data_IF_117195312001
#
_entry.id   IF_117195312001
#
_cell.length_a   1.000
_cell.length_b   1.000
_cell.length_c   1.000
_cell.angle_alpha   90.00
_cell.angle_beta   90.00
_cell.angle_gamma   90.00
#
_symmetry.space_group_name_H-M   'P 1'
#
loop_
_entity.id
_entity.type
_entity.pdbx_description
1 polymer ?
#
# COMPACT_ATOMS: atom_id res chain seq x y z
N UNK A 1 -12.86 19.11 -5.36
CA UNK A 1 -12.11 19.28 -3.78
C UNK A 1 -11.52 18.23 -3.28
N UNK A 2 -11.64 17.08 -3.61
CA UNK A 2 -10.52 15.76 -3.14
C UNK A 2 -9.83 15.90 -3.90
N UNK A 3 -9.60 16.03 -5.28
CA UNK A 3 -8.78 15.77 -6.50
C UNK A 3 -8.13 17.02 -6.15
N UNK A 4 -8.47 18.31 -5.61
CA UNK A 4 -7.25 19.04 -5.63
C UNK A 4 -6.52 19.27 -4.19
N UNK A 5 -7.03 18.07 -3.24
CA UNK A 5 -6.32 17.83 -2.10
C UNK A 5 -5.10 17.44 -2.74
N UNK A 6 -5.20 16.18 -3.09
CA UNK A 6 -4.35 15.28 -3.77
C UNK A 6 -3.28 15.97 -4.61
N UNK A 7 -3.13 17.38 -4.68
CA UNK A 7 -1.90 18.43 -5.27
C UNK A 7 -0.37 17.41 -4.67
N UNK A 8 0.34 17.26 -4.86
CA UNK A 8 1.08 16.60 -4.77
C UNK A 8 2.29 16.94 -4.05
N UNK A 9 2.48 16.42 -2.26
CA UNK A 9 3.72 16.79 -1.88
C UNK A 9 5.15 17.68 -2.65
N UNK A 10 5.16 18.90 -1.66
CA UNK A 10 5.78 19.32 -2.47
C UNK A 10 7.61 18.51 -3.25
N UNK A 11 8.49 19.12 -3.58
CA UNK A 11 9.98 18.38 -4.09
C UNK A 11 10.59 17.79 -2.70
N UNK A 12 10.11 18.04 -1.69
CA UNK A 12 10.74 17.85 -0.41
C UNK A 12 10.08 16.38 -0.01
N UNK A 13 10.93 15.63 -0.04
CA UNK A 13 10.65 14.50 0.50
C UNK A 13 10.13 14.08 1.75
N UNK A 14 10.03 14.92 2.70
CA UNK A 14 9.93 15.31 4.28
C UNK A 14 8.34 15.65 4.17
N UNK A 15 7.42 16.57 2.97
CA UNK A 15 6.18 16.30 3.14
C UNK A 15 5.18 15.89 2.25
N UNK A 16 4.35 14.70 3.14
CA UNK A 16 3.68 13.63 1.75
C UNK A 16 2.12 14.24 1.51
N UNK A 17 1.76 15.45 2.10
CA UNK A 17 0.79 16.13 2.30
C UNK A 17 -0.30 15.77 3.23
N UNK A 18 0.16 15.27 4.61
CA UNK A 18 -0.32 14.91 5.65
C UNK A 18 -1.55 15.76 5.96
N UNK A 19 -1.70 17.46 5.70
CA UNK A 19 -2.47 17.83 6.21
C UNK A 19 -3.75 17.73 5.57
N UNK A 20 -3.51 17.55 4.10
CA UNK A 20 -4.68 17.15 2.93
C UNK A 20 -5.15 16.20 3.36
N UNK A 21 -4.59 14.64 3.86
CA UNK A 21 -4.89 13.37 3.75
C UNK A 21 -6.04 13.40 4.91
N UNK A 22 -5.65 14.28 6.18
CA UNK A 22 -6.35 14.61 7.44
C UNK A 22 -7.37 15.32 6.99
N UNK A 23 -7.64 16.63 6.32
CA UNK A 23 -8.78 17.05 6.01
C UNK A 23 -9.90 15.87 4.98
N UNK A 24 -8.64 15.54 4.28
CA UNK A 24 -10.18 14.64 3.65
C UNK A 24 -10.37 13.43 4.23
N UNK A 25 -9.82 12.77 5.45
CA UNK A 25 -10.64 12.20 6.66
C UNK A 25 -11.43 12.70 7.40
N UNK A 26 -11.38 13.95 7.90
CA UNK A 26 -12.52 14.60 8.35
C UNK A 26 -13.73 14.98 7.67
N UNK A 27 -13.43 15.21 6.27
CA UNK A 27 -14.34 15.44 4.99
C UNK A 27 -15.11 14.37 5.17
N UNK A 28 -14.81 12.68 5.15
CA UNK A 28 -14.90 11.76 4.88
C UNK A 28 -16.08 11.54 5.98
N UNK A 29 -15.32 11.86 7.21
CA UNK A 29 -16.24 11.29 8.49
C UNK A 29 -16.91 12.44 8.82
N UNK A 30 -16.96 13.24 7.81
CA UNK A 30 -18.44 14.53 8.32
C UNK A 30 -19.54 13.77 6.59
N UNK A 31 -19.60 13.16 5.80
CA UNK A 31 -20.09 12.77 4.97
C UNK A 31 -20.80 11.66 5.43
N UNK A 32 -20.07 10.75 6.28
CA UNK A 32 -20.80 9.79 7.19
C UNK A 32 -20.76 9.76 8.47
N UNK A 33 -21.60 10.94 8.75
CA UNK A 33 -22.40 11.31 9.77
C UNK A 33 -23.36 10.63 10.09
N UNK A 34 -23.86 10.45 8.84
CA UNK A 34 -25.49 10.13 8.45
C UNK A 34 -24.96 8.85 8.17
N UNK A 35 -25.49 7.56 9.03
CA UNK A 35 -25.63 6.29 8.33
C UNK A 35 -26.82 5.84 8.38
N UNK A 36 -27.47 6.94 7.62
CA UNK A 36 -28.65 6.32 6.64
C UNK A 36 -28.30 5.39 5.49
N UNK A 37 -28.88 4.14 4.96
CA UNK A 37 -28.40 3.65 3.69
C UNK A 37 -28.22 4.82 2.49
N UNK A 38 -29.60 5.66 2.64
CA UNK A 38 -29.72 6.66 1.53
C UNK A 38 -28.30 7.74 1.51
N UNK A 39 -27.47 8.02 2.61
CA UNK A 39 -26.35 8.97 2.38
C UNK A 39 -25.57 7.55 2.07
N UNK A 40 -25.04 6.32 2.38
CA UNK A 40 -23.95 5.73 2.24
C UNK A 40 -24.24 5.35 0.49
N UNK A 41 -25.58 5.41 -0.04
CA UNK A 41 -25.88 5.23 -1.28
C UNK A 41 -25.82 6.29 -2.23
N UNK A 42 -25.51 7.71 -1.95
CA UNK A 42 -25.43 8.76 -2.52
C UNK A 42 -24.05 7.96 -3.54
N UNK A 43 -24.17 8.39 -4.89
CA UNK A 43 -22.99 8.79 -5.89
C UNK A 43 -21.05 9.10 -5.67
N UNK A 44 -21.94 10.29 -5.08
CA UNK A 44 -20.74 11.31 -4.47
C UNK A 44 -20.01 10.87 -2.98
N UNK A 45 -21.07 10.69 -2.38
CA UNK A 45 -20.32 10.00 -1.27
C UNK A 45 -19.58 8.84 -1.66
N UNK A 46 -19.63 7.84 -2.32
CA UNK A 46 -19.17 6.89 -3.01
C UNK A 46 -18.32 6.87 -3.20
N UNK A 47 -18.44 7.89 -4.49
CA UNK A 47 -16.84 8.45 -5.19
C UNK A 47 -16.03 9.25 -4.02
N UNK A 48 -16.35 9.44 -3.30
CA UNK A 48 -15.14 10.51 -2.50
C UNK A 48 -14.42 9.75 -1.35
N UNK A 49 -15.60 8.72 -1.09
CA UNK A 49 -14.88 7.94 -0.30
C UNK A 49 -13.94 6.47 -0.83
N UNK A 50 -14.21 6.02 -1.89
CA UNK A 50 -13.17 5.51 -3.22
C UNK A 50 -11.70 5.77 -3.01
N UNK A 51 -12.60 7.52 -3.70
CA UNK A 51 -10.98 8.58 -4.15
C UNK A 51 -9.92 8.39 -2.62
N UNK A 52 -10.84 8.57 -1.34
CA UNK A 52 -10.14 8.49 0.11
C UNK A 52 -9.63 7.53 0.36
N UNK A 53 -10.00 6.07 -0.09
CA UNK A 53 -9.48 4.80 0.27
C UNK A 53 -8.27 4.50 -0.37
N UNK A 54 -8.55 4.71 -1.61
CA UNK A 54 -6.56 4.49 -2.54
C UNK A 54 -5.94 6.12 -1.91
N UNK A 55 -6.07 6.84 -1.49
CA UNK A 55 -5.38 7.73 -0.74
C UNK A 55 -4.44 7.29 0.48
N UNK A 56 -5.63 7.41 1.76
CA UNK A 56 -5.72 5.86 2.88
C UNK A 56 -4.64 4.72 2.36
N UNK A 57 -4.75 3.90 1.53
CA UNK A 57 -4.09 2.76 1.43
C UNK A 57 -2.57 3.22 0.93
N UNK A 58 -2.36 4.28 -0.03
CA UNK A 58 -1.03 4.85 -0.11
C UNK A 58 -0.17 5.33 0.54
N UNK A 59 -0.81 6.06 1.76
CA UNK A 59 -0.35 6.90 3.33
C UNK A 59 -0.74 6.42 4.40
N UNK A 60 -1.00 4.96 4.38
CA UNK A 60 -2.06 4.78 5.69
C UNK A 60 -0.09 4.01 6.50
N UNK A 61 0.76 3.53 6.37
CA UNK A 61 2.39 3.50 6.68
C UNK A 61 3.03 5.07 6.97
N UNK A 62 3.02 6.16 6.44
CA UNK A 62 3.23 6.65 6.82
C UNK A 62 2.92 8.34 7.90
N UNK A 63 1.16 7.23 8.34
CA UNK A 63 0.89 8.13 9.37
C UNK A 63 1.48 7.51 11.14
N UNK A 64 1.97 8.70 11.98
CA UNK A 64 2.46 8.17 12.84
C UNK A 64 0.98 7.39 14.48
N UNK A 65 1.22 6.59 14.90
CA UNK A 65 0.13 6.44 15.46
C UNK A 65 0.14 6.92 16.17
N UNK A 66 -1.19 7.39 16.45
CA UNK A 66 -1.73 8.39 17.18
C UNK A 66 -1.88 9.56 17.13
N UNK A 67 -1.43 9.84 15.64
CA UNK A 67 -1.55 11.50 15.04
C UNK A 67 -2.78 11.52 14.52
N UNK A 68 -3.34 10.31 14.12
CA UNK A 68 -4.99 10.28 13.12
C UNK A 68 -5.48 9.60 14.21
N UNK A 69 -6.29 10.72 14.76
CA UNK A 69 -7.14 10.82 16.06
C UNK A 69 -8.53 11.34 15.36
N UNK A 70 -10.00 10.28 15.81
CA UNK A 70 -11.21 10.73 15.18
C UNK A 70 -11.49 10.03 13.41
N UNK A 71 -10.45 8.89 13.55
CA UNK A 71 -11.19 8.22 11.93
C UNK A 71 -12.14 7.53 12.21
N UNK A 72 -13.85 7.67 12.16
CA UNK A 72 -14.23 6.87 12.78
C UNK A 72 -14.12 5.55 11.63
N UNK A 73 -13.46 4.63 12.16
CA UNK A 73 -13.34 3.22 11.56
C UNK A 73 -14.32 2.60 11.37
N UNK A 74 -15.46 2.91 12.34
CA UNK A 74 -16.76 1.31 12.67
C UNK A 74 -17.56 2.25 11.54
N UNK A 75 -17.76 3.50 11.15
CA UNK A 75 -18.23 4.28 10.01
C UNK A 75 -17.98 4.02 8.50
N UNK A 76 -16.34 4.03 8.18
CA UNK A 76 -15.81 3.85 7.01
C UNK A 76 -16.07 2.20 6.57
N UNK A 77 -15.89 1.28 7.48
CA UNK A 77 -16.32 -0.04 7.82
C UNK A 77 -17.53 -0.04 7.16
N UNK A 78 -18.48 0.21 7.59
CA UNK A 78 -20.13 -0.09 7.83
C UNK A 78 -20.09 0.82 5.99
N UNK A 79 -19.89 1.72 5.98
CA UNK A 79 -19.92 2.24 4.47
C UNK A 79 -19.26 1.42 3.12
N UNK A 80 -18.03 1.20 3.31
CA UNK A 80 -17.25 0.05 2.58
C UNK A 80 -18.05 -1.33 2.42
N UNK A 81 -18.73 -1.83 3.32
CA UNK A 81 -19.64 -2.91 3.77
C UNK A 81 -21.00 -2.85 2.59
N UNK A 82 -21.27 -1.58 3.23
CA UNK A 82 -22.43 -1.10 2.07
C UNK A 82 -22.43 -0.84 0.63
N UNK A 83 -20.99 -0.45 0.41
CA UNK A 83 -20.83 0.24 -1.23
C UNK A 83 -20.66 -1.89 -1.89
N UNK A 84 -20.05 -2.95 -0.73
CA UNK A 84 -20.28 -4.13 -1.62
C UNK A 84 -19.39 -3.76 -2.91
N UNK A 85 -19.72 -4.82 -4.11
CA UNK A 85 -19.05 -5.10 -5.42
C UNK A 85 -19.06 -3.48 -6.29
N UNK A 86 -19.52 -2.03 -5.93
CA UNK A 86 -19.93 -0.85 -6.44
C UNK A 86 -18.44 -0.80 -7.25
N UNK A 87 -19.25 -0.34 -8.77
CA UNK A 87 -17.53 0.12 -9.13
C UNK A 87 -17.46 1.14 -9.31
N UNK A 88 -15.97 1.42 -8.57
CA UNK A 88 -15.58 2.89 -8.54
C UNK A 88 -14.72 3.11 -10.22
N UNK A 89 -14.84 4.23 -10.54
CA UNK A 89 -14.26 4.80 -11.66
C UNK A 89 -12.67 4.72 -11.77
N UNK A 90 -11.96 4.74 -10.20
CA UNK A 90 -10.13 4.55 -10.91
C UNK A 90 -10.02 3.05 -10.41
N UNK A 91 -10.52 2.18 -10.04
CA UNK A 91 -9.93 1.07 -9.66
C UNK A 91 -11.00 0.31 -9.27
N UNK A 92 -12.18 -0.10 -9.96
CA UNK A 92 -13.19 -0.83 -10.31
C UNK A 92 -13.79 -1.28 -8.70
N UNK A 93 -14.09 -2.80 -8.66
CA UNK A 93 -14.68 -3.01 -7.89
C UNK A 93 -13.44 -4.17 -6.31
N UNK A 94 -12.74 -2.81 -5.69
CA UNK A 94 -11.63 -3.12 -4.44
C UNK A 94 -11.59 -2.47 -3.17
N UNK A 95 -12.93 -1.67 -3.20
CA UNK A 95 -12.88 -0.63 -2.10
C UNK A 95 -12.47 -1.50 -0.76
N UNK A 96 -13.24 -2.80 -0.52
CA UNK A 96 -12.83 -3.15 0.81
C UNK A 96 -11.20 -3.81 0.66
N UNK A 97 -10.13 -4.39 -0.21
CA UNK A 97 -9.25 -4.71 0.10
C UNK A 97 -8.34 -3.06 0.18
N UNK A 98 -8.74 -2.24 -0.59
CA UNK A 98 -8.40 -0.85 -0.04
C UNK A 98 -8.17 -0.51 1.09
N UNK A 99 -9.16 -1.09 1.86
CA UNK A 99 -9.58 -0.24 3.55
C UNK A 99 -8.65 -1.40 4.32
N UNK A 100 -8.56 -2.79 3.73
CA UNK A 100 -7.81 -4.17 4.37
C UNK A 100 -6.30 -3.46 4.39
N UNK A 101 -5.79 -3.04 2.95
CA UNK A 101 -4.31 -2.88 2.96
C UNK A 101 -4.17 -1.55 3.52
N UNK A 102 -5.20 -0.27 3.57
CA UNK A 102 -4.72 0.99 4.91
C UNK A 102 -4.80 0.32 6.21
N UNK A 103 -4.97 -0.65 6.74
CA UNK A 103 -5.11 -1.38 8.04
C UNK A 103 -4.10 -2.19 8.54
N UNK A 104 -3.61 -2.46 7.31
CA UNK A 104 -1.87 -3.35 7.52
C UNK A 104 -1.15 -2.20 7.76
N UNK A 105 -0.91 -0.95 6.65
CA UNK A 105 -0.16 -0.19 6.23
C UNK A 105 -0.29 0.90 7.84
N UNK A 106 -1.23 1.04 8.98
CA UNK A 106 -1.39 1.40 10.09
C UNK A 106 -0.84 0.52 11.19
N UNK A 107 -1.13 -0.84 10.72
CA UNK A 107 -0.79 -1.67 11.98
C UNK A 107 1.10 -1.83 11.73
N UNK A 108 1.74 -1.83 10.31
CA UNK A 108 3.19 -1.82 10.51
C UNK A 108 4.04 -0.73 10.45
N UNK A 109 3.13 0.42 10.49
CA UNK A 109 3.63 1.46 11.15
C UNK A 109 3.88 1.67 12.62
N UNK A 110 2.16 1.63 13.30
CA UNK A 110 2.61 0.95 14.99
C UNK A 110 3.89 -0.21 15.21
N UNK A 111 3.88 -0.93 14.61
CA UNK A 111 5.15 -2.00 14.99
C UNK A 111 6.14 -1.81 14.48
N UNK A 112 6.39 -1.03 13.68
CA UNK A 112 7.63 -0.59 13.10
C UNK A 112 8.07 0.34 14.29
N UNK A 113 7.67 1.21 14.66
CA UNK A 113 7.60 2.61 16.30
C UNK A 113 7.64 2.23 17.39
N UNK A 114 6.91 0.77 17.18
CA UNK A 114 6.89 0.49 18.72
C UNK A 114 6.83 -1.29 19.08
N UNK A 115 7.53 -2.14 18.40
CA UNK A 115 7.84 -3.19 17.95
C UNK A 115 7.07 -4.73 19.38
N UNK A 116 7.56 -3.54 20.09
CA UNK A 116 6.69 -4.48 21.99
C UNK A 116 5.00 -4.73 21.74
N UNK A 117 4.45 -3.75 21.27
CA UNK A 117 2.71 -3.49 20.34
C UNK A 117 2.82 -4.37 19.67
N UNK A 118 3.45 -5.04 19.30
CA UNK A 118 2.43 -6.58 18.16
C UNK A 118 0.79 -6.95 18.62
N UNK A 119 0.49 -7.41 17.64
CA UNK A 119 -1.04 -8.25 17.91
C UNK A 119 -0.85 -9.46 17.56
N UNK A 120 -0.85 -10.62 17.54
CA UNK A 120 -1.18 -11.46 17.12
C UNK A 120 -1.85 -12.19 16.33
N UNK A 121 -3.35 -11.40 17.02
CA UNK A 121 -4.50 -12.24 17.10
C UNK A 121 -5.08 -11.27 15.24
N UNK A 122 -4.91 -9.59 15.34
CA UNK A 122 -4.82 -8.19 14.52
C UNK A 122 -4.41 -9.18 13.27
N UNK A 123 -2.74 -9.74 13.38
CA UNK A 123 -2.22 -10.12 12.21
C UNK A 123 -2.62 -11.02 11.47
N UNK A 124 -3.31 -12.05 12.09
CA UNK A 124 -4.07 -13.07 12.14
C UNK A 124 -5.42 -12.72 11.04
N UNK A 125 -6.22 -11.86 11.63
CA UNK A 125 -7.47 -11.61 11.15
C UNK A 125 -7.18 -10.46 10.31
N UNK A 126 -6.07 -9.55 9.88
CA UNK A 126 -5.53 -9.01 8.30
C UNK A 126 -4.99 -10.12 7.80
N UNK A 127 -4.06 -10.77 7.84
CA UNK A 127 -3.69 -11.64 7.20
C UNK A 127 -4.71 -13.06 6.09
N UNK A 128 -6.16 -13.74 7.24
CA UNK A 128 -7.21 -14.35 6.77
C UNK A 128 -7.62 -13.13 5.77
N UNK A 129 -7.90 -11.69 6.17
CA UNK A 129 -8.79 -10.73 5.43
C UNK A 129 -8.20 -10.52 3.91
N UNK A 130 -7.07 -10.85 3.98
CA UNK A 130 -6.09 -10.67 2.36
C UNK A 130 -6.26 -12.05 1.85
N UNK A 131 -5.84 -13.38 2.26
CA UNK A 131 -5.69 -14.04 1.51
C UNK A 131 -7.36 -14.89 1.26
N UNK A 132 -8.20 -14.41 2.02
CA UNK A 132 -9.56 -14.95 1.32
C UNK A 132 -10.22 -14.05 0.61
N UNK A 133 -10.00 -12.93 0.38
CA UNK A 133 -10.04 -11.70 -0.99
C UNK A 133 -10.46 -12.44 -1.96
N UNK A 134 -11.49 -12.09 -2.55
CA UNK A 134 -11.35 -12.30 -4.17
C UNK A 134 -12.39 -11.14 -4.74
N UNK A 135 -12.13 -11.06 -5.87
CA UNK A 135 -12.99 -10.46 -7.09
C UNK A 135 -13.77 -11.41 -8.25
N UNK A 136 -15.04 -10.45 -8.52
CA UNK A 136 -15.98 -10.05 -9.69
C UNK A 136 -15.75 -10.07 -10.59
N UNK A 137 -14.72 -9.51 -10.48
CA UNK A 137 -14.66 -8.85 -12.27
C UNK A 137 -13.87 -9.33 -12.91
N UNK A 138 -14.65 -8.98 -14.60
CA UNK A 138 -13.92 -9.66 -15.75
C UNK A 138 -13.07 -8.74 -16.12
N UNK A 139 -13.03 -7.87 -15.56
CA UNK A 139 -11.49 -6.47 -16.46
C UNK A 139 -10.28 -7.55 -16.29
N UNK A 140 -9.14 -7.86 -16.93
CA UNK A 140 -8.06 -8.58 -17.05
C UNK A 140 -7.24 -7.74 -16.20
N UNK A 141 -6.93 -6.37 -16.57
CA UNK A 141 -6.01 -5.78 -15.80
C UNK A 141 -6.39 -5.47 -14.42
N UNK A 142 -7.66 -5.28 -14.02
CA UNK A 142 -8.26 -5.05 -12.72
C UNK A 142 -7.87 -6.25 -11.83
N UNK A 143 -7.93 -7.10 -12.60
CA UNK A 143 -7.98 -8.62 -12.02
C UNK A 143 -6.26 -8.69 -11.36
N UNK A 144 -5.36 -8.65 -12.36
CA UNK A 144 -3.93 -8.56 -12.22
C UNK A 144 -3.33 -7.16 -10.99
N UNK A 145 -4.20 -6.02 -11.06
CA UNK A 145 -3.89 -4.90 -10.25
C UNK A 145 -4.62 -5.50 -9.09
N UNK A 146 -5.81 -6.26 -8.64
CA UNK A 146 -5.78 -6.47 -8.03
C UNK A 146 -5.15 -7.08 -6.70
N UNK A 147 -5.06 -8.63 -7.29
CA UNK A 147 -4.05 -9.46 -7.07
C UNK A 147 -2.43 -9.01 -6.42
N UNK A 148 -1.95 -7.82 -7.26
CA UNK A 148 -0.77 -6.82 -7.06
C UNK A 148 -1.00 -6.51 -5.53
N UNK A 149 -2.04 -5.59 -5.35
CA UNK A 149 -2.44 -5.18 -4.36
C UNK A 149 -2.23 -5.96 -3.17
N UNK A 150 -3.46 -6.97 -3.44
CA UNK A 150 -3.77 -8.24 -2.39
C UNK A 150 -2.19 -8.86 -1.80
N UNK A 151 -1.19 -9.30 -2.55
CA UNK A 151 -0.21 -9.36 -2.54
C UNK A 151 0.88 -8.42 -1.54
N UNK A 152 0.91 -7.13 -2.28
CA UNK A 152 1.14 -6.07 -1.87
C UNK A 152 1.54 -6.10 0.07
N UNK A 153 -0.52 -5.82 0.08
CA UNK A 153 -0.36 -6.15 1.58
C UNK A 153 0.49 -7.28 2.39
N UNK A 154 -0.02 -8.29 1.82
CA UNK A 154 0.62 -9.95 2.17
C UNK A 154 2.32 -9.08 3.11
N UNK A 155 3.02 -8.82 1.51
CA UNK A 155 4.04 -8.11 1.84
C UNK A 155 4.16 -7.44 2.91
N UNK A 156 3.39 -6.74 3.01
CA UNK A 156 4.03 -5.62 4.17
C UNK A 156 3.72 -5.88 5.37
N UNK A 157 2.56 -6.76 5.74
CA UNK A 157 2.44 -7.42 6.90
C UNK A 157 3.58 -8.32 7.06
N UNK A 158 3.83 -9.43 6.55
CA UNK A 158 5.23 -10.27 6.89
C UNK A 158 6.30 -9.63 6.56
N UNK A 159 7.02 -8.53 6.23
CA UNK A 159 7.97 -7.55 6.27
C UNK A 159 7.28 -6.50 7.74
N UNK A 160 6.40 -6.19 8.36
CA UNK A 160 6.95 -5.78 9.58
C UNK A 160 6.79 -7.05 10.74
N UNK A 161 5.97 -8.15 10.28
CA UNK A 161 6.75 -9.18 11.31
C UNK A 161 7.71 -9.67 11.43
N UNK A 162 8.47 -9.42 10.13
CA UNK A 162 9.75 -9.85 10.31
C UNK A 162 10.93 -9.26 11.13
N UNK A 163 10.57 -7.98 10.19
CA UNK A 163 11.39 -6.55 11.54
C UNK A 163 11.30 -6.44 12.84
N UNK A 164 9.79 -6.63 13.40
CA UNK A 164 10.09 -6.72 14.56
C UNK A 164 10.70 -8.02 15.55
N UNK A 165 10.31 -9.13 14.93
CA UNK A 165 11.26 -10.33 15.22
C UNK A 165 12.74 -10.10 15.39
N UNK A 166 13.13 -9.65 14.05
CA UNK A 166 14.42 -8.84 14.36
C UNK A 166 14.51 -8.13 15.99
N UNK A 167 14.17 -7.47 15.85
CA UNK A 167 14.02 -6.73 17.04
C UNK A 167 14.11 -7.14 18.17
N UNK A 168 13.70 -8.43 18.61
CA UNK A 168 13.36 -8.69 19.54
C UNK A 168 13.65 -10.11 20.09
N UNK A 169 13.91 -10.50 18.72
CA UNK A 169 14.79 -12.48 19.04
C UNK A 169 15.31 -13.16 17.93
N UNK A 170 15.94 -13.86 18.35
CA UNK A 170 17.04 -14.78 17.08
C UNK A 170 16.81 -15.93 16.64
N UNK A 171 15.19 -16.34 16.66
CA UNK A 171 14.69 -17.46 15.82
C UNK A 171 14.91 -17.24 14.05
N UNK A 172 15.95 -18.18 14.19
CA UNK A 172 16.60 -17.91 12.66
C UNK A 172 15.71 -18.99 11.67
N UNK A 173 14.67 -19.92 12.33
CA UNK A 173 13.83 -20.81 11.20
C UNK A 173 12.12 -20.27 11.21
N UNK A 174 11.85 -19.76 12.08
CA UNK A 174 10.41 -19.13 11.70
C UNK A 174 10.85 -17.85 10.93
N UNK A 175 12.27 -17.30 10.78
CA UNK A 175 12.83 -16.00 9.73
C UNK A 175 12.53 -16.25 8.43
N UNK A 176 13.08 -17.70 8.34
CA UNK A 176 13.56 -18.49 6.63
C UNK A 176 12.19 -18.81 5.69
N UNK A 177 11.11 -18.95 6.41
CA UNK A 177 10.05 -19.55 5.61
C UNK A 177 8.91 -18.22 5.70
N UNK A 178 9.30 -17.48 6.27
CA UNK A 178 8.69 -16.04 6.64
C UNK A 178 9.24 -15.38 5.14
N UNK A 179 10.78 -14.73 4.94
CA UNK A 179 11.19 -14.57 4.10
C UNK A 179 11.26 -15.36 2.28
N UNK A 180 11.05 -16.58 2.33
CA UNK A 180 10.51 -17.06 0.94
C UNK A 180 8.66 -17.29 0.95
N UNK A 181 7.84 -16.80 1.89
CA UNK A 181 6.75 -15.93 1.66
C UNK A 181 6.91 -14.67 1.21
N UNK A 182 7.39 -13.59 1.56
CA UNK A 182 7.48 -12.54 1.19
C UNK A 182 7.84 -12.45 -0.28
N UNK A 183 9.42 -13.10 -0.87
CA UNK A 183 9.98 -12.92 -2.16
C UNK A 183 8.96 -14.02 -2.97
N UNK A 184 7.89 -14.70 -3.01
CA UNK A 184 6.90 -15.43 -3.79
C UNK A 184 5.85 -14.56 -3.61
N UNK A 185 5.34 -13.97 -3.09
CA UNK A 185 4.64 -12.58 -3.51
C UNK A 185 4.96 -11.17 -4.13
N UNK A 186 5.88 -11.01 -4.02
CA UNK A 186 6.91 -10.08 -4.43
C UNK A 186 7.17 -10.66 -6.11
N UNK A 187 7.44 -11.58 -6.15
CA UNK A 187 7.27 -12.15 -7.77
C UNK A 187 6.49 -12.15 -8.12
N UNK A 188 5.27 -12.22 -7.88
CA UNK A 188 3.95 -12.79 -8.17
C UNK A 188 3.70 -11.13 -8.46
N UNK A 189 3.46 -10.68 -7.18
CA UNK A 189 3.21 -8.86 -7.42
C UNK A 189 3.63 -8.57 -8.82
N UNK A 190 5.12 -8.47 -9.07
CA UNK A 190 5.77 -7.76 -10.75
C UNK A 190 5.61 -8.82 -11.56
N UNK A 191 4.98 -9.72 -11.59
CA UNK A 191 4.39 -10.52 -12.85
C UNK A 191 3.26 -10.01 -13.16
N UNK A 192 2.81 -10.00 -12.16
CA UNK A 192 0.95 -9.68 -12.55
C UNK A 192 0.97 -7.80 -12.83
N UNK A 193 1.99 -7.22 -12.35
CA UNK A 193 1.62 -5.61 -13.06
C UNK A 193 2.22 -5.84 -14.20
N UNK A 194 3.49 -6.54 -14.48
CA UNK A 194 3.66 -6.67 -16.20
C UNK A 194 2.61 -7.11 -17.31
N UNK A 195 1.65 -8.00 -16.37
CA UNK A 195 0.61 -8.22 -18.05
C UNK A 195 -0.16 -7.47 -18.07
N UNK A 196 -0.26 -6.01 -17.30
CA UNK A 196 -1.06 -4.86 -17.35
C UNK A 196 -0.08 -4.09 -18.54
N UNK A 197 -0.99 -3.44 -19.34
CA UNK A 197 -0.04 -3.07 -20.68
C UNK A 197 0.11 -1.51 -20.16
N UNK A 198 1.48 -1.34 -20.90
CA UNK A 198 1.78 -0.09 -20.03
C UNK A 198 1.06 1.80 -20.99
N UNK A 199 0.00 1.07 -21.80
CA UNK A 199 -1.00 1.87 -22.14
C UNK A 199 -1.90 2.00 -21.75
N UNK A 200 -2.11 1.20 -20.43
CA UNK A 200 -3.93 1.23 -19.94
C UNK A 200 -3.53 2.12 -18.52
N UNK A 201 -4.79 2.44 -18.45
CA UNK A 201 -4.68 3.43 -17.11
C UNK A 201 -4.30 3.33 -16.04
N UNK A 202 -4.70 1.89 -15.69
CA UNK A 202 -4.46 1.18 -14.53
C UNK A 202 -2.36 1.30 -14.40
N UNK A 203 -2.15 1.94 -15.37
CA UNK A 203 -0.49 1.84 -14.94
C UNK A 203 -0.43 2.55 -13.62
N UNK A 204 -0.90 3.90 -13.78
CA UNK A 204 -0.99 5.20 -12.58
C UNK A 204 -0.44 3.97 -11.03
N UNK A 205 -1.57 3.22 -10.62
CA UNK A 205 -1.90 2.82 -9.97
C UNK A 205 -0.87 1.92 -9.24
N UNK A 206 0.02 0.95 -9.88
CA UNK A 206 0.94 0.40 -9.64
C UNK A 206 2.48 0.60 -8.49
N UNK A 207 2.63 2.03 -8.70
CA UNK A 207 3.77 2.41 -7.76
C UNK A 207 4.29 1.80 -6.23
N UNK A 208 2.95 2.14 -5.22
CA UNK A 208 3.08 1.33 -4.23
C UNK A 208 3.62 -0.47 -4.54
N UNK A 209 2.75 -1.01 -4.84
CA UNK A 209 3.28 -2.06 -5.37
C UNK A 209 4.45 -2.62 -5.74
N UNK A 210 4.94 -1.85 -7.07
CA UNK A 210 5.94 -1.99 -7.44
C UNK A 210 6.98 -1.72 -6.50
N UNK A 211 7.51 -0.64 -5.91
CA UNK A 211 8.13 -0.35 -4.32
C UNK A 211 8.58 -1.96 -3.55
N UNK A 212 7.16 -1.98 -3.47
CA UNK A 212 6.77 -2.70 -2.18
C UNK A 212 7.48 -4.58 -2.70
N UNK A 213 6.99 -4.74 -3.87
CA UNK A 213 7.75 -5.58 -4.51
C UNK A 213 9.35 -6.16 -4.87
N UNK A 214 9.36 -4.87 -5.68
CA UNK A 214 10.39 -4.61 -6.35
C UNK A 214 11.77 -4.82 -5.03
N UNK A 215 11.59 -4.29 -3.79
CA UNK A 215 12.18 -4.21 -2.89
C UNK A 215 12.73 -5.66 -2.54
N UNK A 216 11.64 -6.81 -2.62
CA UNK A 216 12.19 -7.34 -2.35
C UNK A 216 13.38 -8.48 -3.23
N UNK A 217 13.20 -8.57 -4.14
CA UNK A 217 13.75 -8.92 -5.72
C UNK A 217 15.47 -9.08 -4.95
N UNK A 218 16.05 -10.23 -4.73
CA UNK A 218 17.22 -10.77 -4.87
C UNK A 218 18.25 -10.61 -6.22
N UNK A 219 19.49 -10.33 -6.48
CA UNK A 219 20.38 -10.62 -7.67
C UNK A 219 20.49 -11.94 -8.51
N UNK A 220 19.77 -13.04 -8.00
CA UNK A 220 18.85 -13.95 -9.34
C UNK A 220 17.82 -13.54 -10.11
N UNK A 221 17.06 -12.25 -9.76
CA UNK A 221 16.27 -11.95 -10.58
C UNK A 221 16.49 -10.65 -11.03
N UNK A 222 17.63 -10.89 -11.73
CA UNK A 222 18.03 -9.81 -12.42
C UNK A 222 17.32 -8.69 -13.90
N UNK A 223 16.07 -10.17 -14.17
CA UNK A 223 15.34 -9.73 -14.67
C UNK A 223 14.05 -8.82 -14.80
N UNK A 224 13.56 -9.50 -13.64
CA UNK A 224 12.55 -8.53 -12.74
C UNK A 224 13.24 -7.62 -12.33
N UNK A 225 13.86 -7.23 -11.72
CA UNK A 225 14.74 -5.72 -11.59
C UNK A 225 14.46 -4.66 -13.12
N UNK A 226 14.92 -5.24 -14.21
CA UNK A 226 14.78 -4.95 -15.16
C UNK A 226 13.54 -4.20 -15.50
N UNK A 227 12.56 -5.01 -15.32
CA UNK A 227 11.27 -5.20 -15.68
C UNK A 227 10.43 -3.73 -14.40
N UNK A 228 10.73 -3.69 -13.38
CA UNK A 228 10.73 -2.64 -11.73
C UNK A 228 11.29 -1.32 -12.43
N UNK A 229 12.56 -1.49 -13.02
CA UNK A 229 13.10 -0.05 -13.02
C UNK A 229 12.47 0.66 -14.62
N UNK A 230 12.16 -0.55 -15.67
CA UNK A 230 11.66 0.34 -16.95
C UNK A 230 9.50 0.85 -16.12
N UNK A 231 9.17 -0.28 -15.51
CA UNK A 231 7.90 0.55 -15.16
C UNK A 231 7.86 1.75 -14.20
N UNK A 232 9.12 1.65 -13.57
CA UNK A 232 8.38 2.95 -12.83
C UNK A 232 8.98 4.18 -13.41
N UNK A 233 9.75 4.39 -14.20
CA UNK A 233 10.15 4.78 -15.03
C UNK A 233 9.22 5.29 -16.38
N UNK A 234 8.20 4.28 -16.40
CA UNK A 234 7.27 4.36 -17.73
C UNK A 234 6.36 5.63 -16.71
N UNK A 235 5.82 4.66 -15.34
CA UNK A 235 4.99 5.87 -14.26
C UNK A 235 5.57 7.15 -14.20
N UNK A 236 6.77 7.26 -13.89
CA UNK A 236 7.21 8.87 -14.07
C UNK A 236 6.88 9.75 -15.42
N UNK A 237 7.20 8.80 -16.37
CA UNK A 237 6.70 9.59 -17.94
C UNK A 237 5.62 9.72 -17.80
N UNK A 238 4.86 8.93 -17.35
CA UNK A 238 2.87 9.47 -17.35
C UNK A 238 2.36 10.56 -16.35
N UNK A 239 3.01 10.47 -15.45
CA UNK A 239 1.98 11.08 -14.14
C UNK A 239 3.48 12.61 -14.14
N UNK A 240 4.74 12.38 -13.97
CA UNK A 240 5.69 13.45 -13.46
C UNK A 240 5.61 13.37 -12.21
N UNK A 241 5.38 12.68 -11.18
CA UNK A 241 5.54 12.41 -9.92
C UNK A 241 6.81 12.12 -9.72
N UNK A 242 7.64 13.53 -8.70
CA UNK A 242 8.89 12.47 -8.20
C UNK A 242 8.96 11.64 -7.59
N UNK A 243 8.40 11.33 -6.75
CA UNK A 243 8.09 10.37 -5.48
C UNK A 243 8.49 8.99 -6.35
N UNK A 244 7.90 9.27 -7.53
CA UNK A 244 8.40 7.90 -8.44
C UNK A 244 9.59 7.40 -8.64
N UNK A 245 10.48 8.66 -8.88
CA UNK A 245 11.92 8.24 -9.52
C UNK A 245 12.57 8.26 -8.10
N UNK A 246 11.92 8.40 -6.75
CA UNK A 246 12.75 8.22 -5.70
C UNK A 246 12.40 6.88 -5.19
N UNK A 247 11.33 6.39 -5.51
CA UNK A 247 10.80 5.11 -5.09
C UNK A 247 12.03 4.21 -5.85
N UNK A 248 12.33 4.67 -6.85
CA UNK A 248 13.21 3.46 -8.34
C UNK A 248 14.65 4.03 -7.32
N UNK A 249 14.86 4.71 -6.79
CA UNK A 249 16.47 4.97 -6.08
C UNK A 249 16.04 4.60 -4.68
N UNK A 250 15.35 4.58 -4.32
CA UNK A 250 15.20 3.02 -3.00
C UNK A 250 14.74 2.25 -3.58
N UNK A 251 14.69 1.83 -4.23
CA UNK A 251 14.54 0.25 -4.65
C UNK A 251 15.96 -0.10 -5.02
N UNK A 252 16.71 0.53 -6.12
CA UNK A 252 18.44 0.76 -6.27
C UNK A 252 18.73 0.54 -4.92
N UNK A 253 18.72 1.25 -4.28
CA UNK A 253 19.45 1.43 -2.73
C UNK A 253 19.27 -0.15 -1.92
N UNK A 254 18.18 -0.33 -1.94
CA UNK A 254 17.87 -2.05 -1.54
C UNK A 254 18.54 -3.28 -1.97
N UNK A 255 18.73 -3.37 -3.37
CA UNK A 255 19.33 -4.44 -4.21
C UNK A 255 20.59 -4.21 -3.84
N UNK A 256 21.56 -2.77 -3.86
CA UNK A 256 22.79 -2.80 -3.71
C UNK A 256 23.03 -3.38 -2.37
N UNK A 257 22.54 -2.71 -0.87
CA UNK A 257 22.44 -3.53 0.29
C UNK A 257 22.67 -4.85 0.09
N UNK A 258 21.00 -5.50 -0.19
CA UNK A 258 21.22 -7.25 -0.48
C UNK A 258 22.19 -7.89 -0.80
N UNK A 259 22.93 -7.11 -1.99
CA UNK A 259 23.91 -7.82 -2.77
C UNK A 259 25.07 -8.25 -1.95
N UNK A 260 25.42 -6.97 -1.32
CA UNK A 260 26.07 -7.16 -0.67
C UNK A 260 26.18 -7.60 0.88
N UNK A 261 25.33 -8.17 1.28
CA UNK A 261 25.36 -8.90 2.09
C UNK A 261 24.17 -8.83 3.09
N UNK A 262 23.68 -7.52 3.02
CA UNK A 262 22.66 -6.24 4.28
C UNK A 262 21.45 -6.97 3.44
N UNK A 263 21.17 -8.83 4.03
CA UNK A 263 19.28 -9.13 3.44
C UNK A 263 18.18 -8.70 4.57
N UNK A 264 18.53 -7.84 5.23
CA UNK A 264 17.39 -7.52 6.06
C UNK A 264 16.70 -6.56 5.96
N UNK A 265 16.84 -5.54 4.19
CA UNK A 265 16.23 -4.47 4.60
C UNK A 265 14.71 -3.86 4.01
N UNK A 266 14.28 -3.95 4.70
CA UNK A 266 12.91 -3.32 4.88
C UNK A 266 12.32 -2.35 4.26
N UNK A 267 12.02 -2.22 2.98
CA UNK A 267 11.59 -0.83 2.52
C UNK A 267 11.39 0.73 3.20
N UNK A 268 10.77 0.20 4.16
CA UNK A 268 9.84 1.26 5.07
C UNK A 268 10.72 1.59 5.69
N UNK A 269 11.66 1.03 6.97
CA UNK A 269 13.09 1.15 7.27
C UNK A 269 13.75 2.24 6.86
N UNK A 270 14.22 1.33 5.81
CA UNK A 270 15.40 1.95 4.68
C UNK A 270 14.91 3.84 4.51
N UNK A 271 13.30 3.64 3.79
CA UNK A 271 12.63 5.03 3.99
C UNK A 271 13.10 6.18 4.74
N UNK A 272 12.61 5.13 5.92
CA UNK A 272 12.12 6.40 7.11
C UNK A 272 13.38 6.45 7.50
N UNK A 273 14.39 6.15 7.92
CA UNK A 273 16.29 6.33 8.11
C UNK A 273 16.28 7.48 7.58
N UNK A 274 16.18 7.28 5.91
CA UNK A 274 16.55 8.93 5.23
C UNK A 274 15.74 9.89 5.43
N UNK A 275 14.78 10.07 6.05
CA UNK A 275 13.95 11.04 6.46
C UNK A 275 12.81 11.13 5.75
N UNK A 276 12.29 10.00 4.75
CA UNK A 276 11.77 10.29 3.26
C UNK A 276 10.01 10.06 4.06
N UNK A 277 9.07 10.73 3.46
CA UNK A 277 7.79 10.37 3.43
C UNK A 277 7.38 10.38 2.34
N UNK A 278 7.34 8.96 1.45
CA UNK A 278 7.08 8.79 -0.09
C UNK A 278 5.73 8.34 -0.55
N UNK A 279 4.84 9.64 -0.77
CA UNK A 279 3.26 9.12 -1.17
C UNK A 279 3.08 8.78 -2.74
N UNK A 280 3.06 7.59 -3.07
CA UNK A 280 3.06 6.87 -4.43
C UNK A 280 1.21 6.52 -4.31
N UNK A 281 0.50 7.76 -5.33
CA UNK A 281 -0.47 8.02 -5.49
C UNK A 281 -0.92 7.87 -7.18
#
# INVERSE_FOLDING_TARGET
MLLSLMQVAGPDPKDYGKQHLFGACALINSMLQDTSVSTTNDPVVRLCLGVYLYWDMCSSFLVKPGELQGVNSFNISLAVRRMGDWHHPMYGTCSRLLLTIANVGRYCRQVHDMPQRRNFAQEDMLEAELSNWTTSSNNPDLIHLYEAFRNHGLVLLYQSRAHAQRSLSTDTNSTKAQESLILRYAEETVRHLMLIPSSSYYLNFQSLALLSAGSELTESHHLLRDKVRDRLRAIYSLNRIPANLMALQLVEELWDARDSGNSTSFWLSHMLQKDWLLLLV
#
